data_IF_884366901104
#
_entry.id   IF_884366901104
#
_cell.length_a   1.000
_cell.length_b   1.000
_cell.length_c   1.000
_cell.angle_alpha   90.00
_cell.angle_beta   90.00
_cell.angle_gamma   90.00
#
_symmetry.space_group_name_H-M   'P 1'
#
loop_
_entity.id
_entity.type
_entity.pdbx_description
1 polymer ?
#
# COMPACT_ATOMS: atom_id res chain seq x y z
N UNK A 1 -5.83 -11.65 18.53
CA UNK A 1 -4.18 -10.93 18.04
C UNK A 1 -4.04 -10.41 16.64
N UNK A 2 -3.77 -9.01 17.34
CA UNK A 2 -3.17 -8.32 15.97
C UNK A 2 -2.40 -8.77 15.56
N UNK A 3 -2.65 -8.80 14.07
CA UNK A 3 -1.92 -9.13 12.82
C UNK A 3 -0.21 -8.57 12.59
N UNK A 4 1.00 -9.16 12.87
CA UNK A 4 2.23 -8.34 12.70
C UNK A 4 2.55 -7.74 11.55
N UNK A 5 3.48 -7.02 11.33
CA UNK A 5 4.18 -6.80 9.72
C UNK A 5 4.86 -7.71 8.99
N UNK A 6 5.48 -8.31 9.56
CA UNK A 6 5.66 -9.77 8.73
C UNK A 6 4.57 -11.02 8.44
N UNK A 7 3.88 -11.03 9.30
CA UNK A 7 2.74 -11.81 8.87
C UNK A 7 1.60 -11.24 7.96
N UNK A 8 1.69 -10.27 7.89
CA UNK A 8 1.00 -9.46 6.77
C UNK A 8 1.54 -8.90 5.54
N UNK A 9 3.13 -9.15 5.50
CA UNK A 9 3.73 -9.13 4.57
C UNK A 9 4.19 -9.99 3.51
N UNK A 10 3.79 -11.80 4.30
CA UNK A 10 3.73 -13.04 3.54
C UNK A 10 2.13 -13.26 3.11
N UNK A 11 1.34 -12.44 3.58
CA UNK A 11 0.09 -12.54 2.90
C UNK A 11 0.09 -12.27 1.72
N UNK A 12 -0.78 -12.91 0.63
CA UNK A 12 -1.14 -11.93 -0.61
C UNK A 12 -2.42 -11.38 -0.69
N UNK A 13 -2.74 -10.45 -2.29
CA UNK A 13 -3.77 -9.62 -1.97
C UNK A 13 -4.74 -9.69 -1.70
N UNK A 14 -5.12 -11.11 -2.20
CA UNK A 14 -6.62 -12.10 -1.74
C UNK A 14 -6.82 -12.10 -0.68
N UNK A 15 -5.93 -12.49 0.21
CA UNK A 15 -5.95 -12.98 1.54
C UNK A 15 -6.21 -11.68 2.66
N UNK A 16 -5.40 -10.51 1.82
CA UNK A 16 -5.65 -9.29 2.75
C UNK A 16 -7.15 -8.02 1.94
N UNK A 17 -7.17 -8.86 1.10
CA UNK A 17 -8.63 -7.84 0.58
C UNK A 17 -10.04 -9.00 1.20
N UNK A 18 -9.25 -9.93 1.81
CA UNK A 18 -10.66 -11.07 2.64
C UNK A 18 -10.65 -10.53 4.06
N UNK A 19 -9.83 -10.00 4.88
CA UNK A 19 -9.61 -9.26 6.18
C UNK A 19 -10.52 -7.94 5.90
N UNK A 20 -10.00 -7.31 5.11
CA UNK A 20 -10.48 -5.94 4.91
C UNK A 20 -12.02 -6.17 4.74
N UNK A 21 -12.47 -7.40 4.23
CA UNK A 21 -14.02 -7.12 3.81
C UNK A 21 -14.82 -7.64 4.68
N UNK A 22 -14.29 -8.76 5.36
CA UNK A 22 -14.43 -8.87 7.35
C UNK A 22 -14.27 -8.05 8.15
N UNK A 23 -13.78 -7.31 7.66
CA UNK A 23 -13.58 -5.63 8.66
C UNK A 23 -13.12 -6.56 10.44
N UNK A 24 -11.79 -7.45 9.72
CA UNK A 24 -10.71 -7.71 10.82
C UNK A 24 -9.95 -7.50 10.56
N UNK A 25 -9.43 -6.55 9.60
CA UNK A 25 -8.61 -5.24 9.27
C UNK A 25 -9.40 -3.77 8.67
N UNK A 26 -8.56 -2.97 8.74
CA UNK A 26 -8.96 -1.62 7.92
C UNK A 26 -8.06 -1.46 6.96
N UNK A 27 -8.50 -1.02 5.82
CA UNK A 27 -7.58 -0.51 4.49
C UNK A 27 -6.31 0.40 5.18
N UNK A 28 -6.50 1.02 6.16
CA UNK A 28 -5.48 1.93 7.12
C UNK A 28 -4.42 1.24 7.41
N UNK A 29 -4.89 0.08 8.24
CA UNK A 29 -4.29 -0.91 8.98
C UNK A 29 -2.85 -1.59 8.24
N UNK A 30 -3.69 -1.68 6.85
CA UNK A 30 -2.42 -2.82 5.97
C UNK A 30 -1.80 -1.55 5.08
N UNK A 31 -2.31 -0.19 5.06
CA UNK A 31 -1.45 0.72 4.49
C UNK A 31 -0.05 1.44 5.30
N UNK A 32 -0.32 1.48 6.81
CA UNK A 32 0.47 1.67 7.77
C UNK A 32 1.35 -0.08 7.73
N UNK A 33 0.76 -0.70 7.60
CA UNK A 33 1.61 -2.08 7.81
C UNK A 33 2.77 -1.93 6.82
N UNK A 34 2.43 -1.87 5.46
CA UNK A 34 2.92 -1.84 4.39
C UNK A 34 4.51 -0.41 4.11
N UNK A 35 3.94 0.66 5.10
CA UNK A 35 4.95 1.41 4.82
C UNK A 35 5.97 1.41 6.31
N UNK A 36 5.14 1.03 7.56
CA UNK A 36 6.12 0.29 8.01
C UNK A 36 7.22 -0.25 7.59
N UNK A 37 7.08 -1.31 7.00
CA UNK A 37 8.27 -2.35 6.51
C UNK A 37 8.63 -1.21 5.62
N UNK A 38 8.31 -0.60 4.31
CA UNK A 38 8.80 -0.03 3.27
C UNK A 38 10.17 0.73 4.46
N UNK A 39 9.87 1.59 5.26
CA UNK A 39 10.55 2.51 5.94
C UNK A 39 11.70 1.42 6.76
N UNK A 40 11.45 0.20 7.06
CA UNK A 40 12.33 -1.05 7.42
C UNK A 40 13.31 -1.45 7.19
N UNK A 41 12.99 -1.60 5.30
CA UNK A 41 13.74 -2.18 4.32
C UNK A 41 14.33 -1.57 3.26
N UNK A 42 13.35 -0.55 2.74
CA UNK A 42 13.80 0.49 1.73
C UNK A 42 15.52 1.05 1.82
N UNK A 43 15.94 1.21 3.19
CA UNK A 43 17.34 1.67 3.05
C UNK A 43 18.31 1.07 2.64
N UNK A 44 17.99 0.13 2.70
CA UNK A 44 19.10 -1.39 1.84
C UNK A 44 18.48 -1.59 0.39
N UNK A 45 17.08 -1.20 0.12
CA UNK A 45 16.78 -1.90 -1.18
C UNK A 45 16.53 -1.05 -1.98
N UNK A 46 16.51 0.38 -2.16
CA UNK A 46 16.43 1.64 -2.37
C UNK A 46 15.33 0.94 -3.89
N UNK A 47 14.07 0.89 -3.28
CA UNK A 47 12.88 0.28 -4.41
C UNK A 47 11.84 1.17 -4.34
N UNK A 48 11.58 2.22 -3.40
CA UNK A 48 10.64 2.89 -3.36
C UNK A 48 11.09 4.76 -3.65
N UNK A 49 11.59 5.24 -4.73
CA UNK A 49 12.01 6.24 -4.99
C UNK A 49 11.01 7.34 -4.59
N UNK A 50 9.72 7.20 -4.85
CA UNK A 50 8.93 8.39 -4.34
C UNK A 50 7.38 7.69 -3.58
N UNK A 51 8.11 8.61 -2.15
CA UNK A 51 6.75 7.70 -0.80
C UNK A 51 5.37 8.44 -1.19
N UNK A 52 4.42 8.31 -1.05
CA UNK A 52 3.15 8.37 -1.86
C UNK A 52 2.22 7.87 -0.20
N UNK A 53 2.88 8.28 0.73
CA UNK A 53 2.46 7.72 2.35
C UNK A 53 0.89 8.27 2.68
N UNK A 54 0.76 9.67 2.52
CA UNK A 54 0.29 10.61 2.72
C UNK A 54 -1.44 10.50 2.42
N UNK A 55 -1.51 10.56 1.06
CA UNK A 55 -2.40 9.68 -0.35
C UNK A 55 -2.52 8.86 0.12
N UNK A 56 -1.98 7.70 0.66
CA UNK A 56 -2.34 6.45 0.34
C UNK A 56 -3.17 6.80 1.73
N UNK A 57 -2.78 6.62 2.98
CA UNK A 57 -3.19 7.01 4.00
C UNK A 57 -4.90 7.66 4.06
N UNK A 58 -4.88 8.34 3.67
CA UNK A 58 -5.92 9.80 3.01
C UNK A 58 -7.19 8.59 2.24
N UNK A 59 -6.56 8.50 1.06
CA UNK A 59 -7.27 6.76 -0.03
C UNK A 59 -7.89 6.00 0.99
N UNK A 60 -7.60 5.30 2.41
CA UNK A 60 -7.60 4.52 3.01
C UNK A 60 -8.79 4.75 3.77
N UNK A 61 -8.68 5.80 4.04
CA UNK A 61 -10.10 6.07 4.85
C UNK A 61 -11.08 7.00 4.91
N UNK A 62 -10.56 7.40 2.88
CA UNK A 62 -12.02 7.99 2.26
C UNK A 62 -13.15 7.54 2.25
N UNK A 63 -14.39 8.10 2.28
CA UNK A 63 -15.84 7.58 2.35
C UNK A 63 -15.99 7.07 0.82
N UNK A 64 -15.48 7.78 -0.10
CA UNK A 64 -15.39 6.79 -1.28
C UNK A 64 -14.44 5.79 -2.12
N UNK A 65 -13.93 5.34 -1.21
CA UNK A 65 -13.12 4.65 -1.62
C UNK A 65 -14.02 3.28 -2.53
N UNK A 66 -13.39 2.92 -3.71
CA UNK A 66 -14.02 2.16 -4.63
C UNK A 66 -14.53 0.76 -3.96
N UNK A 67 -15.77 0.12 -4.50
CA UNK A 67 -15.99 -1.56 -3.79
C UNK A 67 -15.53 -2.09 -5.26
N UNK A 68 -14.54 -3.20 -4.97
CA UNK A 68 -13.79 -4.28 -5.77
C UNK A 68 -13.30 -5.17 -5.18
N UNK A 69 -12.80 -6.52 -5.81
CA UNK A 69 -12.45 -7.21 -5.18
C UNK A 69 -10.69 -7.16 -4.20
N UNK A 70 -10.22 -6.29 -4.42
CA UNK A 70 -8.98 -5.95 -3.57
C UNK A 70 -9.26 -4.16 -3.24
N UNK A 71 -10.55 -4.03 -2.67
CA UNK A 71 -11.10 -3.03 -1.90
C UNK A 71 -9.83 -3.62 -0.76
N UNK A 72 -9.36 -1.67 -0.57
CA UNK A 72 -8.43 -1.87 0.69
C UNK A 72 -6.84 -2.47 0.24
N UNK A 73 -6.12 -3.04 -0.33
CA UNK A 73 -5.01 -3.60 -0.93
C UNK A 73 -4.25 -2.39 -1.11
N UNK A 74 -2.86 -2.12 -0.35
CA UNK A 74 -2.11 -1.22 -0.44
C UNK A 74 -0.99 -1.82 -1.80
N UNK A 75 -0.51 -0.95 -2.78
CA UNK A 75 0.04 -1.43 -3.47
C UNK A 75 1.20 -0.51 -3.78
N UNK A 76 2.35 -0.98 -5.01
CA UNK A 76 3.17 -0.27 -5.45
C UNK A 76 3.19 0.20 -7.00
N UNK A 77 3.42 1.58 -7.55
CA UNK A 77 3.07 1.96 -8.67
C UNK A 77 4.69 1.88 -9.43
N UNK A 78 4.74 1.32 -10.55
CA UNK A 78 6.32 1.31 -11.48
C UNK A 78 6.16 2.71 -11.55
N UNK A 79 7.38 3.41 -11.53
CA UNK A 79 7.92 4.91 -12.48
C UNK A 79 8.37 4.64 -13.50
N UNK A 80 7.93 3.52 -14.52
CA UNK A 80 7.94 3.55 -15.51
C UNK A 80 7.09 2.35 -16.59
N UNK A 81 6.45 3.56 -17.62
CA UNK A 81 5.16 3.13 -18.07
C UNK A 81 3.53 3.20 -17.40
N UNK A 82 3.87 3.28 -16.20
CA UNK A 82 2.50 3.77 -15.01
C UNK A 82 2.43 4.95 -14.38
N UNK A 83 1.19 5.90 -14.78
CA UNK A 83 1.23 7.26 -14.27
C UNK A 83 0.08 7.17 -13.53
N UNK A 84 0.70 8.39 -12.51
CA UNK A 84 -0.87 9.07 -11.83
C UNK A 84 -0.87 10.22 -11.62
N UNK A 85 -2.56 11.02 -11.73
CA UNK A 85 -2.16 12.03 -12.19
C UNK A 85 -2.03 12.72 -11.03
N UNK A 86 -1.20 13.69 -10.89
CA UNK A 86 -0.84 14.83 -9.91
C UNK A 86 0.76 13.88 -9.03
N UNK A 87 0.84 12.88 -9.65
CA UNK A 87 2.46 12.56 -8.84
C UNK A 87 3.45 12.58 -9.77
N UNK A 88 4.51 12.78 -9.63
CA UNK A 88 6.15 12.83 -9.95
C UNK A 88 5.93 11.41 -11.00
N UNK A 89 6.60 11.57 -12.34
CA UNK A 89 7.18 10.65 -12.99
C UNK A 89 8.74 10.58 -13.72
N UNK A 90 9.72 10.14 -12.85
CA UNK A 90 11.18 10.19 -13.27
C UNK A 90 11.16 9.24 -14.57
N UNK A 91 10.49 8.33 -15.33
CA UNK A 91 11.17 7.30 -16.27
C UNK A 91 12.36 6.22 -15.51
N UNK A 92 12.47 5.97 -14.47
CA UNK A 92 13.37 5.34 -13.67
C UNK A 92 14.43 6.60 -13.86
N UNK A 93 15.12 7.11 -13.67
CA UNK A 93 16.33 8.12 -14.27
C UNK A 93 16.53 9.16 -12.84
N UNK A 94 16.10 8.36 -11.64
CA UNK A 94 16.11 8.91 -10.20
C UNK A 94 16.96 8.04 -9.48
#
# INVERSE_FOLDING_TARGET
MALDIIELSTMDATAQAELVQRKELTALELVDAAIARIERINPTLNAVITPLYEDARAAAVAPDLPDGPFRGVPFLLKDLGAMQKGQPYYLALR
#
